data_IF_825183785523
#
_entry.id   IF_825183785523
#
_cell.length_a   1.000
_cell.length_b   1.000
_cell.length_c   1.000
_cell.angle_alpha   90.00
_cell.angle_beta   90.00
_cell.angle_gamma   90.00
#
_symmetry.space_group_name_H-M   'P 1'
#
loop_
_entity.id
_entity.type
_entity.pdbx_description
1 polymer ?
#
# COMPACT_ATOMS: atom_id res chain seq x y z
N UNK A 1 4.43 -33.98 -18.00
CA UNK A 1 4.63 -34.40 -16.85
C UNK A 1 3.87 -35.15 -16.04
N UNK A 2 4.21 -36.06 -15.56
CA UNK A 2 3.39 -36.86 -14.19
C UNK A 2 3.86 -36.21 -12.62
N UNK A 3 2.87 -35.36 -12.39
CA UNK A 3 3.10 -34.96 -11.15
C UNK A 3 2.64 -35.81 -9.88
N UNK A 4 3.80 -36.24 -9.63
CA UNK A 4 3.68 -37.34 -8.14
C UNK A 4 2.95 -36.79 -6.83
N UNK A 5 1.81 -37.25 -6.70
CA UNK A 5 1.57 -36.62 -5.22
C UNK A 5 2.41 -36.37 -4.26
N UNK A 6 3.10 -35.58 -4.28
CA UNK A 6 3.99 -35.12 -2.95
C UNK A 6 2.70 -35.25 -1.40
N UNK A 7 3.34 -35.69 -0.45
CA UNK A 7 2.67 -35.98 0.89
C UNK A 7 2.53 -34.32 1.29
N UNK A 8 1.25 -34.24 1.82
CA UNK A 8 0.71 -33.21 2.06
C UNK A 8 1.67 -32.43 3.10
N UNK A 9 2.58 -33.16 4.21
CA UNK A 9 3.09 -33.05 5.25
C UNK A 9 4.27 -31.96 4.79
N UNK A 10 5.13 -32.94 3.44
CA UNK A 10 6.05 -32.34 2.36
C UNK A 10 6.09 -31.21 2.02
N UNK A 11 4.95 -30.75 1.69
CA UNK A 11 4.23 -29.26 0.94
C UNK A 11 4.01 -28.30 2.22
N UNK A 12 3.86 -28.73 3.71
CA UNK A 12 3.50 -27.98 4.85
C UNK A 12 4.78 -27.57 4.60
N UNK A 13 5.56 -28.53 5.13
CA UNK A 13 7.27 -27.94 5.34
C UNK A 13 8.26 -27.47 4.83
N UNK A 14 7.70 -27.57 3.28
CA UNK A 14 8.32 -26.55 2.18
C UNK A 14 7.75 -25.16 2.58
N UNK A 15 6.77 -25.02 2.64
CA UNK A 15 5.54 -23.98 2.68
C UNK A 15 6.03 -22.82 3.99
N UNK A 16 6.57 -23.53 5.51
CA UNK A 16 6.83 -23.37 6.52
C UNK A 16 8.18 -22.51 6.24
N UNK A 17 9.31 -23.23 6.18
CA UNK A 17 10.54 -22.88 5.08
C UNK A 17 10.29 -21.93 4.67
N UNK A 18 9.35 -21.33 3.10
CA UNK A 18 9.28 -20.26 3.03
C UNK A 18 9.18 -19.22 3.50
N UNK A 19 8.26 -19.36 4.42
CA UNK A 19 7.58 -18.49 5.07
C UNK A 19 8.59 -17.75 6.49
N UNK A 20 9.17 -18.57 6.96
CA UNK A 20 10.10 -18.23 7.22
C UNK A 20 11.40 -17.44 7.21
N UNK A 21 11.78 -18.02 5.71
CA UNK A 21 12.06 -17.13 4.89
C UNK A 21 11.93 -15.75 4.81
N UNK A 22 10.54 -15.61 3.92
CA UNK A 22 9.87 -14.36 3.86
C UNK A 22 10.09 -13.53 4.95
N UNK A 23 9.26 -14.11 6.21
CA UNK A 23 9.98 -13.48 7.94
C UNK A 23 10.93 -13.02 8.09
N UNK A 24 12.30 -13.41 7.86
CA UNK A 24 13.57 -13.06 7.63
C UNK A 24 13.92 -12.07 7.29
N UNK A 25 13.42 -11.98 6.39
CA UNK A 25 13.91 -11.13 5.14
C UNK A 25 13.21 -9.74 5.23
N UNK A 26 11.97 -10.03 5.78
CA UNK A 26 10.71 -8.47 6.56
C UNK A 26 11.22 -8.10 7.63
N UNK A 27 12.33 -8.46 8.72
CA UNK A 27 12.48 -8.50 9.95
C UNK A 27 13.73 -7.59 9.04
N UNK A 28 14.59 -7.92 8.19
CA UNK A 28 15.72 -6.75 7.83
C UNK A 28 15.30 -5.76 7.74
N UNK A 29 13.70 -5.86 7.11
CA UNK A 29 13.46 -4.16 6.42
C UNK A 29 12.72 -3.58 7.72
N UNK A 30 12.05 -4.33 8.51
CA UNK A 30 11.43 -3.41 9.43
C UNK A 30 11.84 -3.32 11.06
N UNK A 31 13.30 -2.86 10.79
CA UNK A 31 14.23 -2.14 11.36
C UNK A 31 14.54 -0.94 10.61
N UNK A 32 13.61 0.37 10.26
CA UNK A 32 13.80 1.38 10.59
C UNK A 32 14.11 1.98 11.93
N UNK A 33 14.96 2.57 12.10
CA UNK A 33 14.75 3.26 12.96
C UNK A 33 13.90 4.80 13.30
N UNK A 34 13.20 5.19 12.83
CA UNK A 34 12.39 5.74 12.78
C UNK A 34 11.00 5.35 11.70
N UNK A 35 9.64 5.14 12.56
CA UNK A 35 8.55 5.55 11.81
C UNK A 35 8.84 5.67 10.21
N UNK A 36 7.99 5.38 8.99
CA UNK A 36 7.84 5.42 7.65
C UNK A 36 7.31 7.04 7.28
N UNK A 37 6.34 7.63 8.14
CA UNK A 37 5.75 8.36 8.08
C UNK A 37 6.74 9.58 8.46
N UNK A 38 7.52 9.31 9.46
CA UNK A 38 8.77 10.07 9.87
C UNK A 38 9.58 10.59 8.72
N UNK A 39 9.96 9.23 8.14
CA UNK A 39 11.17 9.13 7.00
C UNK A 39 10.27 10.12 5.78
N UNK A 40 9.26 10.15 4.87
CA UNK A 40 9.13 10.80 4.18
C UNK A 40 8.50 12.11 4.46
N UNK A 41 8.86 12.57 5.64
CA UNK A 41 7.58 14.28 5.99
C UNK A 41 8.54 15.13 5.47
N UNK A 42 7.70 15.84 4.49
CA UNK A 42 8.86 17.04 3.35
C UNK A 42 9.87 17.01 2.47
N UNK A 43 9.08 15.36 2.10
CA UNK A 43 9.65 15.28 0.47
C UNK A 43 8.94 15.89 -0.48
N UNK A 44 7.49 16.61 -0.48
CA UNK A 44 7.55 17.62 -1.43
C UNK A 44 7.26 19.13 -0.69
N UNK A 45 7.99 19.86 0.28
CA UNK A 45 7.83 20.67 0.84
C UNK A 45 8.18 22.06 -0.07
N UNK A 46 9.01 21.90 -1.06
CA UNK A 46 9.63 22.56 -1.98
C UNK A 46 9.11 22.29 -3.59
N UNK A 47 8.01 21.68 -3.77
CA UNK A 47 7.42 20.88 -4.99
C UNK A 47 6.35 21.72 -5.58
N UNK A 48 6.46 22.77 -6.47
CA UNK A 48 4.78 23.69 -6.87
C UNK A 48 4.51 22.36 -7.46
N UNK A 49 4.85 21.86 -7.67
CA UNK A 49 4.28 21.12 -8.63
C UNK A 49 2.98 19.92 -8.66
N UNK A 50 3.55 19.83 -7.34
CA UNK A 50 2.59 19.00 -5.97
C UNK A 50 1.61 20.01 -5.66
N UNK A 51 2.05 21.28 -5.26
CA UNK A 51 1.01 22.21 -4.78
C UNK A 51 -0.40 22.25 -5.78
N UNK A 52 -0.18 22.22 -6.74
CA UNK A 52 -1.03 22.50 -8.50
C UNK A 52 -1.28 20.88 -7.93
N UNK A 53 -1.07 20.02 -8.21
CA UNK A 53 -2.21 18.74 -8.47
C UNK A 53 -2.82 18.69 -6.97
N UNK A 54 -2.55 19.08 -5.51
CA UNK A 54 -3.41 19.29 -4.98
C UNK A 54 -4.83 19.93 -4.62
N UNK A 55 -4.54 21.16 -5.30
CA UNK A 55 -5.51 22.64 -5.52
C UNK A 55 -6.41 21.86 -6.57
N UNK A 56 -6.06 21.14 -7.99
CA UNK A 56 -6.86 20.65 -8.97
C UNK A 56 -7.98 19.04 -8.52
N UNK A 57 -6.91 18.19 -7.37
CA UNK A 57 -7.94 17.65 -6.81
C UNK A 57 -8.91 17.70 -6.12
N UNK A 58 -8.51 18.96 -5.37
CA UNK A 58 -9.75 19.85 -4.49
C UNK A 58 -10.73 19.71 -4.88
N UNK A 59 -10.53 20.89 -5.91
CA UNK A 59 -11.15 21.63 -7.05
C UNK A 59 -12.61 20.58 -7.54
N UNK A 60 -11.99 19.63 -8.11
CA UNK A 60 -12.50 18.35 -8.58
C UNK A 60 -13.45 17.61 -7.68
N UNK A 61 -13.02 17.27 -6.36
CA UNK A 61 -13.93 16.62 -5.32
C UNK A 61 -15.08 17.87 -4.76
N UNK A 62 -14.80 19.18 -4.55
CA UNK A 62 -15.85 20.45 -5.06
C UNK A 62 -16.66 20.56 -5.40
N UNK A 63 -16.79 20.03 -6.95
CA UNK A 63 -17.36 19.72 -7.80
C UNK A 63 -18.33 18.62 -7.74
N UNK A 64 -17.76 17.53 -7.32
CA UNK A 64 -18.89 16.47 -7.03
C UNK A 64 -19.55 16.39 -5.97
N UNK A 65 -19.28 17.07 -4.89
CA UNK A 65 -19.81 17.62 -3.52
C UNK A 65 -21.43 18.42 -3.93
N UNK A 66 -21.29 19.17 -4.84
CA UNK A 66 -22.38 20.31 -5.43
C UNK A 66 -23.59 19.00 -5.92
N UNK A 67 -23.00 18.10 -6.95
CA UNK A 67 -23.79 16.92 -7.32
C UNK A 67 -24.54 16.24 -6.82
N UNK A 68 -24.09 16.32 -5.56
CA UNK A 68 -24.85 15.38 -4.16
C UNK A 68 -26.32 16.13 -3.76
N UNK A 69 -26.28 17.33 -3.70
CA UNK A 69 -27.57 18.12 -3.57
C UNK A 69 -28.93 18.14 -4.26
N UNK A 70 -28.19 17.86 -5.34
CA UNK A 70 -29.53 17.82 -6.18
C UNK A 70 -30.04 16.08 -7.01
N UNK A 71 -29.25 15.24 -6.60
CA UNK A 71 -29.78 13.88 -6.20
C UNK A 71 -30.71 13.56 -5.22
N UNK A 72 -30.89 14.02 -4.33
CA UNK A 72 -31.74 13.78 -3.11
C UNK A 72 -32.91 14.15 -3.20
N UNK A 73 -33.20 15.10 -3.90
CA UNK A 73 -34.86 15.53 -4.01
C UNK A 73 -35.53 14.99 -5.34
N UNK A 74 -35.30 13.59 -5.85
CA UNK A 74 -36.36 12.84 -6.65
C UNK A 74 -36.56 11.32 -6.17
#
# INVERSE_FOLDING_TARGET
MSTVPQPLEERVANLEAEVASLKSKLEVVALPTKPWWERITGTFAENSAYDEAMELGREYRESLRSGSIESSDA
#
